data_IF_810180107202
#
_entry.id   IF_810180107202
#
_cell.length_a   1.000
_cell.length_b   1.000
_cell.length_c   1.000
_cell.angle_alpha   90.00
_cell.angle_beta   90.00
_cell.angle_gamma   90.00
#
_symmetry.space_group_name_H-M   'P 1'
#
loop_
_entity.id
_entity.type
_entity.pdbx_description
1 polymer ?
#
# COMPACT_ATOMS: atom_id res chain seq x y z
N UNK A 1 -39.04 -18.89 31.34
CA UNK A 1 -38.63 -19.04 32.29
C UNK A 1 -36.74 -18.77 32.08
N UNK A 2 -36.88 -18.31 33.24
CA UNK A 2 -35.89 -16.91 34.10
C UNK A 2 -34.60 -16.92 34.40
N UNK A 3 -33.69 -16.65 33.99
CA UNK A 3 -31.85 -16.90 34.47
C UNK A 3 -31.49 -15.27 34.46
N UNK A 4 -31.61 -14.41 35.69
CA UNK A 4 -31.06 -13.55 36.30
C UNK A 4 -29.81 -14.01 36.30
N UNK A 5 -28.28 -12.99 36.06
CA UNK A 5 -27.49 -12.88 36.55
C UNK A 5 -27.30 -11.69 37.27
N UNK A 6 -27.19 -11.48 38.59
CA UNK A 6 -26.35 -10.31 39.05
C UNK A 6 -24.95 -10.17 39.27
N UNK A 7 -24.42 -8.87 38.98
CA UNK A 7 -23.20 -8.41 39.36
C UNK A 7 -23.26 -7.35 40.29
N UNK A 8 -22.16 -8.00 41.38
CA UNK A 8 -22.47 -7.19 42.85
C UNK A 8 -20.98 -6.65 42.55
N UNK A 9 -21.22 -5.35 42.92
CA UNK A 9 -20.59 -3.98 43.12
C UNK A 9 -19.61 -4.05 44.27
N UNK A 10 -18.20 -4.04 44.05
CA UNK A 10 -17.40 -3.39 45.53
C UNK A 10 -17.04 -2.06 45.45
N UNK A 11 -17.69 -0.91 45.98
CA UNK A 11 -16.88 0.17 46.80
C UNK A 11 -17.16 0.52 47.88
N UNK A 12 -15.81 0.05 48.24
CA UNK A 12 -15.16 0.42 49.98
C UNK A 12 -14.48 1.77 49.93
N UNK A 13 -15.31 2.93 50.50
CA UNK A 13 -14.58 4.16 51.19
C UNK A 13 -14.13 3.79 52.98
N UNK A 14 -13.46 4.50 52.41
CA UNK A 14 -12.74 4.80 54.15
C UNK A 14 -12.19 6.17 54.26
N UNK A 15 -12.61 6.60 55.42
CA UNK A 15 -12.21 7.85 56.06
C UNK A 15 -10.83 8.51 56.22
N UNK A 16 -10.65 9.45 56.27
CA UNK A 16 -9.99 10.74 56.56
C UNK A 16 -9.80 11.14 58.30
N UNK A 17 -8.90 11.41 58.63
CA UNK A 17 -8.38 12.47 59.74
C UNK A 17 -6.53 11.91 60.52
N UNK A 18 -6.02 12.68 61.07
CA UNK A 18 -5.46 14.29 60.52
C UNK A 18 -4.35 14.51 60.66
N UNK A 19 -4.32 16.12 60.64
CA UNK A 19 -2.31 16.07 60.64
C UNK A 19 -1.82 16.53 62.01
N UNK A 20 -0.68 16.29 62.12
CA UNK A 20 0.54 16.85 63.44
C UNK A 20 1.29 17.28 62.83
N UNK A 21 1.25 18.88 63.30
CA UNK A 21 2.91 19.70 63.02
C UNK A 21 3.48 19.50 64.22
N UNK A 22 4.91 19.47 64.44
CA UNK A 22 6.19 19.32 65.63
C UNK A 22 7.59 19.86 64.93
N UNK A 23 7.33 21.11 65.45
CA UNK A 23 9.20 21.74 65.18
C UNK A 23 10.59 21.27 65.66
N UNK A 24 11.91 21.87 65.56
CA UNK A 24 13.08 22.03 65.52
C UNK A 24 13.66 20.76 66.05
N UNK A 25 14.97 20.97 65.05
CA UNK A 25 16.00 21.40 65.39
C UNK A 25 17.42 21.50 64.44
N UNK A 26 18.09 22.52 63.98
CA UNK A 26 18.81 23.45 63.34
C UNK A 26 20.44 22.36 63.99
N UNK A 27 20.89 21.75 62.85
CA UNK A 27 22.45 21.47 63.08
C UNK A 27 22.85 21.82 61.52
N UNK A 28 23.53 23.06 61.58
CA UNK A 28 24.51 23.10 60.45
C UNK A 28 25.66 21.63 59.99
N UNK A 29 25.55 21.52 58.90
CA UNK A 29 26.95 21.01 58.72
C UNK A 29 26.88 22.07 57.02
N UNK A 30 28.27 22.51 57.04
CA UNK A 30 28.83 23.15 55.88
C UNK A 30 29.05 22.71 54.66
N UNK A 31 28.77 22.68 53.70
CA UNK A 31 29.36 22.56 52.54
C UNK A 31 29.84 23.48 51.80
N UNK A 32 30.86 23.88 51.18
CA UNK A 32 31.39 24.73 50.46
C UNK A 32 30.14 24.94 49.29
N UNK A 33 30.42 26.43 48.94
CA UNK A 33 29.38 26.92 47.53
C UNK A 33 30.92 26.38 46.18
N UNK A 34 29.86 26.39 45.67
CA UNK A 34 30.59 26.97 43.76
C UNK A 34 29.51 27.64 43.17
N UNK A 35 29.36 28.85 43.23
CA UNK A 35 28.71 29.69 42.41
C UNK A 35 28.76 29.30 40.84
N UNK A 36 27.08 29.19 40.34
CA UNK A 36 27.36 30.37 39.46
C UNK A 36 25.41 29.86 38.60
N UNK A 37 25.00 30.37 38.92
CA UNK A 37 23.85 30.32 37.20
C UNK A 37 24.13 31.48 36.44
N UNK A 38 24.01 30.67 35.20
CA UNK A 38 24.16 31.46 33.71
C UNK A 38 22.74 30.87 32.90
N UNK A 39 21.88 32.00 32.90
CA UNK A 39 20.89 31.52 32.01
C UNK A 39 21.35 31.29 30.35
N UNK A 40 21.19 30.42 29.94
CA UNK A 40 21.31 29.80 28.31
C UNK A 40 20.48 30.12 27.80
N UNK A 41 20.14 31.48 27.02
CA UNK A 41 18.95 31.23 25.84
C UNK A 41 19.34 30.73 24.71
N UNK A 42 18.63 30.12 24.21
CA UNK A 42 18.00 29.56 22.94
C UNK A 42 19.00 29.76 21.91
N UNK A 43 19.71 29.35 21.21
CA UNK A 43 20.71 29.29 20.41
C UNK A 43 19.25 29.06 18.85
N UNK A 44 20.07 30.15 17.50
CA UNK A 44 18.73 29.79 16.97
C UNK A 44 19.44 28.23 16.11
N UNK A 45 18.06 27.52 15.68
CA UNK A 45 18.26 26.49 14.88
C UNK A 45 18.50 26.72 13.59
N UNK A 46 19.92 26.58 13.72
CA UNK A 46 20.33 26.84 11.91
C UNK A 46 20.12 26.05 10.99
N UNK A 47 19.09 26.09 10.32
CA UNK A 47 18.48 25.04 9.27
C UNK A 47 20.00 24.39 8.42
N UNK A 48 20.17 23.50 8.78
CA UNK A 48 21.38 23.30 7.74
C UNK A 48 21.00 22.98 6.41
N UNK A 49 20.95 23.05 5.34
CA UNK A 49 20.98 22.63 3.89
C UNK A 49 21.59 21.49 4.45
N UNK A 50 20.96 20.32 3.72
CA UNK A 50 21.14 18.88 4.15
C UNK A 50 21.71 18.15 3.50
N UNK A 51 23.36 18.16 3.91
CA UNK A 51 24.11 17.07 2.96
C UNK A 51 24.42 16.07 3.33
N UNK A 52 23.42 15.76 2.05
CA UNK A 52 22.99 13.68 2.26
C UNK A 52 24.15 13.27 3.02
N UNK A 53 24.41 12.72 3.93
CA UNK A 53 24.97 11.77 5.03
C UNK A 53 25.49 10.61 3.86
N UNK A 54 27.08 10.92 3.77
CA UNK A 54 27.27 9.84 2.98
C UNK A 54 27.36 8.24 3.53
N UNK A 55 26.09 7.83 3.28
CA UNK A 55 26.13 6.14 3.38
C UNK A 55 26.12 5.66 1.71
N UNK A 56 26.53 4.16 1.83
CA UNK A 56 26.38 3.36 0.81
C UNK A 56 25.54 2.22 0.51
N UNK A 57 24.74 1.99 1.73
CA UNK A 57 23.16 1.35 1.76
C UNK A 57 22.48 2.67 1.06
N UNK A 58 21.49 1.20 0.37
CA UNK A 58 19.92 2.02 -0.11
C UNK A 58 19.11 1.89 0.89
N UNK A 59 18.27 2.47 0.96
CA UNK A 59 17.01 2.82 1.82
C UNK A 59 15.61 2.61 1.33
N UNK A 60 14.90 1.20 1.39
CA UNK A 60 13.52 1.77 1.21
C UNK A 60 12.66 1.26 2.65
N UNK A 61 11.55 2.51 2.49
CA UNK A 61 10.91 2.62 3.27
C UNK A 61 9.34 1.77 3.05
N UNK A 62 8.86 0.96 4.06
CA UNK A 62 7.84 0.09 3.79
C UNK A 62 6.97 0.23 5.24
N UNK A 63 5.57 0.14 4.65
CA UNK A 63 4.29 0.70 5.75
C UNK A 63 4.53 -0.30 7.11
N UNK A 64 4.25 0.81 8.30
CA UNK A 64 4.90 -0.10 9.35
C UNK A 64 3.93 -1.22 10.23
N UNK A 65 2.87 -1.01 9.83
CA UNK A 65 1.24 -1.56 10.53
C UNK A 65 0.26 -1.38 9.75
N UNK A 66 -1.34 -2.45 9.94
CA UNK A 66 -2.12 -2.40 9.18
C UNK A 66 -2.35 -3.26 7.95
N UNK A 67 -3.13 -3.23 7.05
CA UNK A 67 -3.32 -3.98 6.11
C UNK A 67 -2.32 -3.33 5.04
N UNK A 68 -2.22 -2.38 4.78
CA UNK A 68 -1.02 -1.47 3.39
C UNK A 68 0.32 -2.70 3.98
N UNK A 69 1.13 -2.72 5.17
CA UNK A 69 1.92 -3.82 5.89
C UNK A 69 2.17 -4.48 5.61
N UNK A 70 1.00 -5.73 5.82
CA UNK A 70 0.97 -7.10 5.81
C UNK A 70 0.75 -7.31 4.11
N UNK A 71 -0.38 -6.42 3.16
CA UNK A 71 -0.24 -7.01 2.09
C UNK A 71 1.61 -6.31 1.04
N UNK A 72 1.68 -5.64 1.49
CA UNK A 72 3.22 -5.28 1.15
C UNK A 72 4.50 -6.60 1.51
N UNK A 73 4.59 -6.75 2.78
CA UNK A 73 5.66 -7.47 2.64
C UNK A 73 4.95 -9.28 2.20
N UNK A 74 3.53 -9.23 2.47
CA UNK A 74 3.12 -10.22 1.52
C UNK A 74 3.21 -10.29 -0.19
N UNK A 75 3.55 -9.17 -0.97
CA UNK A 75 4.06 -8.60 -2.44
C UNK A 75 5.64 -9.26 -2.48
N UNK A 76 6.07 -8.78 -1.36
CA UNK A 76 7.77 -9.09 -1.31
C UNK A 76 8.12 -10.27 -1.28
N UNK A 77 7.39 -11.32 -0.17
CA UNK A 77 7.47 -12.41 -0.02
C UNK A 77 6.99 -13.39 -1.42
N UNK A 78 6.31 -13.35 -1.72
CA UNK A 78 5.60 -13.80 -3.31
C UNK A 78 6.75 -13.46 -4.09
N UNK A 79 7.24 -11.88 -3.81
CA UNK A 79 8.63 -12.14 -4.93
C UNK A 79 10.54 -12.93 -4.42
N UNK A 80 9.89 -13.48 -3.45
CA UNK A 80 10.71 -13.97 -2.91
C UNK A 80 12.04 -13.33 -1.97
N UNK A 81 11.63 -11.97 -1.85
CA UNK A 81 12.12 -10.93 -1.38
C UNK A 81 12.30 -10.86 0.20
N UNK A 82 12.36 -11.73 0.68
CA UNK A 82 11.72 -11.73 1.82
C UNK A 82 12.48 -11.27 3.16
N UNK A 83 11.54 -10.49 3.32
CA UNK A 83 12.36 -9.11 4.54
C UNK A 83 12.41 -9.71 5.99
N UNK A 84 14.17 -9.73 5.84
CA UNK A 84 14.68 -10.30 7.09
C UNK A 84 14.52 -9.35 8.02
N UNK A 85 13.69 -9.60 9.22
CA UNK A 85 13.37 -8.50 10.84
C UNK A 85 14.39 -9.48 11.55
N UNK A 86 15.30 -9.02 12.20
CA UNK A 86 15.85 -9.73 13.48
C UNK A 86 15.32 -9.67 14.62
N UNK A 87 14.72 -8.33 14.37
CA UNK A 87 13.98 -8.43 16.06
C UNK A 87 12.25 -7.44 15.55
N UNK A 88 11.46 -8.12 15.37
CA UNK A 88 9.73 -7.40 15.41
C UNK A 88 10.27 -6.24 16.02
N UNK A 89 10.38 -5.68 17.06
CA UNK A 89 10.38 -4.10 17.65
C UNK A 89 11.27 -3.36 17.26
N UNK A 90 12.24 -3.62 16.01
CA UNK A 90 13.14 -3.26 15.51
C UNK A 90 12.78 -2.16 13.95
N UNK A 91 13.02 -1.23 13.61
CA UNK A 91 12.09 -0.19 12.52
C UNK A 91 13.20 -0.56 11.42
N UNK A 92 13.99 -1.52 11.64
CA UNK A 92 14.86 -1.50 10.64
C UNK A 92 15.33 -2.92 10.09
N UNK A 93 15.21 -3.58 9.06
CA UNK A 93 15.51 -5.13 7.95
C UNK A 93 16.30 -5.27 7.01
N UNK A 94 16.78 -6.10 6.44
CA UNK A 94 17.26 -6.38 5.31
C UNK A 94 16.56 -7.05 4.79
N UNK A 95 16.68 -7.18 2.75
CA UNK A 95 16.28 -7.99 2.04
C UNK A 95 17.87 -8.59 1.74
N UNK A 96 18.26 -9.58 1.68
CA UNK A 96 19.25 -10.73 1.52
C UNK A 96 19.59 -10.97 0.14
N UNK A 97 18.12 -10.99 -0.53
CA UNK A 97 18.22 -11.27 -2.22
C UNK A 97 18.64 -9.76 -2.97
N UNK A 98 18.87 -8.57 -2.31
CA UNK A 98 18.86 -7.48 -2.79
C UNK A 98 20.39 -6.55 -2.09
N UNK A 99 21.29 -6.49 -2.75
CA UNK A 99 22.57 -6.24 -2.52
C UNK A 99 23.21 -4.90 -1.89
N UNK A 100 23.07 -4.50 -0.42
CA UNK A 100 23.08 -3.18 -0.33
C UNK A 100 22.16 -2.73 0.40
N UNK A 101 20.77 -3.46 0.22
CA UNK A 101 19.08 -2.59 0.74
C UNK A 101 18.75 -3.02 2.41
N UNK A 102 18.78 -2.03 2.13
CA UNK A 102 17.93 -1.82 4.21
C UNK A 102 16.55 -1.45 3.71
N UNK A 103 16.03 -1.84 4.75
CA UNK A 103 14.42 -1.82 4.79
C UNK A 103 14.19 -1.08 6.08
N UNK A 104 12.88 0.38 6.01
CA UNK A 104 12.67 0.77 7.25
C UNK A 104 11.21 1.08 7.59
N UNK A 105 10.60 0.59 8.43
CA UNK A 105 9.19 0.32 8.55
C UNK A 105 9.22 1.57 9.67
N UNK A 106 8.00 2.02 8.71
CA UNK A 106 7.80 3.59 8.96
C UNK A 106 6.50 4.22 8.67
N UNK A 107 4.70 5.11 9.51
CA UNK A 107 4.36 5.41 9.14
C UNK A 107 4.12 6.22 7.42
N UNK A 108 3.39 5.71 6.65
CA UNK A 108 3.29 6.25 5.12
C UNK A 108 3.81 7.49 5.01
N UNK A 109 2.67 8.26 5.76
CA UNK A 109 3.18 9.88 5.67
C UNK A 109 4.82 9.92 6.05
N UNK A 110 5.22 9.05 6.65
CA UNK A 110 6.67 9.53 7.57
C UNK A 110 7.45 9.05 6.21
N UNK A 111 7.64 8.02 5.41
CA UNK A 111 7.60 7.46 3.90
C UNK A 111 8.23 8.49 2.89
N UNK A 112 6.86 9.34 3.26
CA UNK A 112 6.75 10.39 2.08
C UNK A 112 7.88 11.70 2.45
N UNK A 113 7.60 11.96 3.70
CA UNK A 113 8.68 12.84 4.42
C UNK A 113 10.16 13.14 4.11
N UNK A 114 10.61 11.27 4.39
CA UNK A 114 11.87 11.09 4.67
C UNK A 114 12.52 10.85 3.03
N UNK A 115 11.54 10.37 2.14
CA UNK A 115 12.20 10.39 0.86
C UNK A 115 12.78 11.78 -0.08
N UNK A 116 11.72 12.98 0.99
CA UNK A 116 11.61 14.42 0.43
C UNK A 116 13.11 14.83 1.29
N UNK A 117 13.19 14.31 2.46
CA UNK A 117 14.56 14.50 3.28
C UNK A 117 15.46 14.22 2.89
N UNK A 118 15.83 13.37 1.93
CA UNK A 118 16.82 12.35 1.51
C UNK A 118 17.33 11.01 2.72
N UNK A 119 16.14 11.23 3.54
CA UNK A 119 16.73 10.22 4.47
C UNK A 119 16.66 8.89 4.01
N UNK A 120 15.35 8.32 3.17
CA UNK A 120 14.89 7.39 2.28
C UNK A 120 15.32 7.58 0.76
N UNK A 121 15.40 6.03 0.19
CA UNK A 121 15.72 6.58 -1.48
C UNK A 121 14.46 5.93 -1.97
N UNK A 122 14.14 4.95 -1.64
CA UNK A 122 12.78 4.39 -2.15
C UNK A 122 11.69 4.34 -0.96
N UNK A 123 10.55 3.92 -1.59
CA UNK A 123 9.36 3.60 -0.61
C UNK A 123 7.99 3.06 -1.04
N UNK A 124 7.34 1.89 -0.63
CA UNK A 124 6.10 2.23 -0.99
C UNK A 124 5.18 2.07 -0.31
N UNK A 125 4.29 3.19 -0.79
CA UNK A 125 2.77 3.68 -0.01
C UNK A 125 1.88 3.65 -0.96
N UNK A 126 1.08 4.54 -0.41
CA UNK A 126 -0.59 4.51 -1.54
C UNK A 126 -0.62 5.86 -1.80
N UNK A 127 -0.71 5.72 -3.25
CA UNK A 127 -1.08 6.99 -3.92
C UNK A 127 -1.50 7.92 -3.38
N UNK A 128 -2.48 8.28 -2.60
CA UNK A 128 -3.29 9.09 -1.33
C UNK A 128 -2.14 9.78 -0.85
N UNK A 129 -1.42 9.15 0.00
CA UNK A 129 -0.79 9.61 0.86
C UNK A 129 0.59 10.35 0.58
N UNK A 130 0.98 9.32 -1.04
CA UNK A 130 2.09 10.06 -1.64
C UNK A 130 1.65 11.64 -2.34
N UNK A 131 0.15 11.69 -2.82
CA UNK A 131 -0.52 12.90 -3.15
C UNK A 131 -0.34 13.70 -2.21
N UNK A 132 -1.09 13.11 -0.75
CA UNK A 132 -1.20 14.40 0.03
C UNK A 132 0.20 15.03 0.71
N UNK A 133 1.39 14.24 1.05
CA UNK A 133 2.21 14.59 1.37
C UNK A 133 3.38 14.98 0.80
N UNK A 134 3.37 14.66 -0.53
CA UNK A 134 4.31 14.96 -1.75
C UNK A 134 4.08 16.85 -2.28
N UNK A 135 2.67 16.86 -2.43
CA UNK A 135 2.53 18.10 -2.70
C UNK A 135 3.48 18.93 -4.01
N UNK A 136 3.33 17.95 -5.15
CA UNK A 136 3.75 17.52 -6.21
C UNK A 136 5.22 18.12 -6.72
N UNK A 137 5.67 17.93 -5.24
CA UNK A 137 7.76 18.30 -5.27
C UNK A 137 8.37 17.38 -6.37
N UNK A 138 8.75 18.07 -7.19
CA UNK A 138 9.49 17.62 -8.77
C UNK A 138 11.25 16.41 -8.49
N UNK A 139 11.44 16.55 -6.47
CA UNK A 139 12.00 15.22 -6.11
C UNK A 139 11.79 14.71 -6.17
N UNK A 140 10.19 14.08 -6.09
CA UNK A 140 8.89 12.41 -5.68
C UNK A 140 9.11 12.11 -6.96
N UNK A 141 9.61 10.85 -7.45
CA UNK A 141 8.77 10.10 -8.31
C UNK A 141 8.43 8.66 -8.05
N UNK A 142 7.29 8.29 -9.11
CA UNK A 142 6.73 7.45 -8.98
C UNK A 142 7.15 6.28 -10.21
N UNK A 143 7.78 5.69 -9.35
CA UNK A 143 8.64 4.62 -10.10
C UNK A 143 7.80 3.44 -11.02
N UNK A 144 7.16 2.76 -9.81
CA UNK A 144 5.43 2.03 -10.19
C UNK A 144 4.71 2.62 -9.76
N UNK A 145 3.21 2.45 -10.80
CA UNK A 145 2.25 3.41 -10.10
C UNK A 145 1.00 2.20 -9.73
N UNK A 146 1.66 1.00 -10.00
CA UNK A 146 0.35 0.22 -9.92
C UNK A 146 0.36 -1.17 -9.44
N UNK A 147 0.80 -1.42 -8.16
CA UNK A 147 1.25 -2.79 -7.39
C UNK A 147 0.30 -3.64 -7.43
N UNK A 148 -1.18 -3.56 -8.14
CA UNK A 148 -2.45 -4.34 -7.38
C UNK A 148 -2.72 -4.95 -6.57
N UNK A 149 -2.55 -4.04 -5.18
CA UNK A 149 -3.30 -3.87 -3.73
C UNK A 149 -3.19 -2.75 -2.85
N UNK A 150 -4.03 -2.66 -1.91
CA UNK A 150 -4.57 -1.56 -1.20
C UNK A 150 -5.63 -0.32 -2.13
N UNK A 151 -6.44 -1.21 -2.94
CA UNK A 151 -7.32 -0.55 -4.01
C UNK A 151 -8.22 0.30 -2.98
N UNK A 152 -8.47 1.54 -3.32
CA UNK A 152 -9.13 2.52 -2.17
C UNK A 152 -9.82 3.97 -3.28
N UNK A 153 -10.54 4.24 -2.73
CA UNK A 153 -10.43 6.20 -3.48
C UNK A 153 -10.85 7.11 -2.12
N UNK A 154 -10.19 8.30 -2.48
CA UNK A 154 -10.42 9.07 -1.97
C UNK A 154 -11.50 9.89 -2.20
N UNK A 155 -12.21 10.00 -1.25
CA UNK A 155 -13.85 9.85 -1.84
C UNK A 155 -14.69 10.83 -0.84
N UNK A 156 -15.65 12.20 -0.72
CA UNK A 156 -16.66 12.66 -0.43
C UNK A 156 -17.69 11.98 0.43
N UNK A 157 -18.37 11.76 1.16
CA UNK A 157 -19.50 11.40 1.59
C UNK A 157 -20.31 12.04 2.65
N UNK A 158 -21.22 12.16 2.54
CA UNK A 158 -22.52 12.89 3.24
C UNK A 158 -23.34 11.80 3.75
N UNK A 159 -23.78 12.82 4.87
CA UNK A 159 -25.59 12.10 5.45
C UNK A 159 -26.32 11.43 3.85
N UNK A 160 -26.97 10.01 4.64
CA UNK A 160 -27.96 9.91 4.00
C UNK A 160 -29.44 10.75 3.78
N UNK A 161 -29.37 10.89 5.50
CA UNK A 161 -30.87 11.42 6.08
C UNK A 161 -31.16 12.66 5.90
N UNK A 162 -31.68 13.43 5.63
CA UNK A 162 -32.03 14.62 6.42
C UNK A 162 -31.84 16.18 5.05
N UNK A 163 -31.06 16.96 5.26
CA UNK A 163 -30.87 18.16 4.38
C UNK A 163 -29.82 17.32 3.06
N UNK A 164 -29.57 16.19 2.82
CA UNK A 164 -29.04 15.55 2.22
C UNK A 164 -29.46 14.44 1.38
N UNK A 165 -30.49 13.99 1.89
CA UNK A 165 -31.28 12.57 1.34
C UNK A 165 -31.69 13.40 -0.29
N UNK A 166 -31.39 14.08 -0.84
CA UNK A 166 -32.16 14.28 -2.17
C UNK A 166 -30.36 15.09 -2.94
N UNK A 167 -29.64 15.14 -2.18
CA UNK A 167 -28.44 15.56 -2.82
C UNK A 167 -27.45 13.83 -3.50
N UNK A 168 -27.08 13.75 -4.60
CA UNK A 168 -26.62 12.67 -4.80
C UNK A 168 -25.14 13.21 -6.07
N UNK A 169 -24.97 14.67 -6.25
CA UNK A 169 -23.82 14.71 -6.97
C UNK A 169 -23.19 16.13 -6.63
N UNK A 170 -21.70 16.16 -6.18
CA UNK A 170 -21.08 17.11 -5.47
C UNK A 170 -21.76 18.81 -6.51
N UNK A 171 -22.13 18.93 -7.88
CA UNK A 171 -22.92 19.96 -8.05
C UNK A 171 -24.15 20.27 -7.48
N UNK A 172 -24.92 18.99 -7.13
CA UNK A 172 -26.28 19.57 -6.07
C UNK A 172 -25.83 19.95 -4.29
N UNK A 173 -24.76 19.37 -4.05
CA UNK A 173 -24.08 19.91 -2.85
C UNK A 173 -23.34 21.29 -2.87
N UNK A 174 -23.22 21.87 -4.21
CA UNK A 174 -22.75 22.93 -4.32
C UNK A 174 -23.85 24.46 -4.51
N UNK A 175 -24.71 23.33 -4.99
CA UNK A 175 -26.23 24.77 -5.26
C UNK A 175 -26.65 24.77 -4.05
N UNK A 176 -26.70 23.89 -2.98
CA UNK A 176 -27.70 24.10 -1.40
C UNK A 176 -27.42 25.64 -0.87
N UNK A 177 -28.52 25.94 -0.70
CA UNK A 177 -28.14 27.09 -0.62
C UNK A 177 -27.67 27.57 1.17
N UNK A 178 -27.76 26.43 2.13
CA UNK A 178 -27.49 26.74 3.44
C UNK A 178 -25.81 26.98 3.42
N UNK A 179 -25.16 26.83 2.19
CA UNK A 179 -23.40 27.57 2.40
C UNK A 179 -23.01 28.88 1.95
N UNK A 180 -22.88 29.61 2.99
CA UNK A 180 -22.49 30.67 2.85
C UNK A 180 -21.36 30.90 4.07
N UNK A 181 -20.55 32.31 3.81
CA UNK A 181 -19.08 32.88 4.52
C UNK A 181 -19.35 32.77 6.19
N UNK A 182 -20.61 32.68 6.60
CA UNK A 182 -20.88 32.40 8.03
C UNK A 182 -21.05 31.32 8.12
N UNK A 183 -21.53 30.36 7.77
CA UNK A 183 -21.97 28.92 7.41
C UNK A 183 -21.37 28.52 6.46
N UNK A 184 -20.17 27.92 6.47
CA UNK A 184 -19.51 27.16 5.20
C UNK A 184 -19.76 25.76 5.85
N UNK A 185 -20.10 25.01 4.84
CA UNK A 185 -19.69 23.28 5.16
C UNK A 185 -18.69 22.94 5.52
N UNK A 186 -18.92 22.47 6.71
CA UNK A 186 -17.88 21.44 7.72
C UNK A 186 -17.76 20.29 6.72
N UNK A 187 -16.37 20.17 6.68
CA UNK A 187 -15.28 18.74 6.36
C UNK A 187 -14.55 17.92 7.13
N UNK A 188 -14.85 16.99 7.50
CA UNK A 188 -13.65 16.54 8.78
C UNK A 188 -12.93 15.44 7.50
N UNK A 189 -11.56 15.84 7.60
CA UNK A 189 -10.50 15.10 7.02
C UNK A 189 -9.23 14.80 7.36
N UNK A 190 -8.80 13.51 7.63
CA UNK A 190 -7.22 13.90 7.61
C UNK A 190 -6.28 14.05 5.81
N UNK A 191 -6.98 14.58 4.98
CA UNK A 191 -6.45 14.94 3.87
C UNK A 191 -6.75 16.64 3.54
N UNK A 192 -5.38 17.50 4.60
CA UNK A 192 -5.25 18.70 4.41
C UNK A 192 -4.88 19.15 3.52
N UNK A 193 -4.26 18.61 2.22
CA UNK A 193 -3.81 19.60 1.22
C UNK A 193 -4.86 18.52 -0.15
N UNK A 194 -5.14 18.04 -0.41
CA UNK A 194 -6.36 17.20 -0.90
C UNK A 194 -7.69 17.81 -1.06
N UNK A 195 -7.82 17.73 -0.40
CA UNK A 195 -9.19 17.88 0.10
C UNK A 195 -9.51 19.89 0.21
N UNK A 196 -8.53 20.82 0.13
CA UNK A 196 -9.02 21.97 -0.11
C UNK A 196 -8.75 22.82 -1.45
N UNK A 197 -7.52 21.59 -1.72
CA UNK A 197 -7.50 21.16 -3.52
C UNK A 197 -8.54 21.04 -4.32
N UNK A 198 -9.17 20.03 -3.93
CA UNK A 198 -10.21 19.58 -5.18
C UNK A 198 -11.75 20.03 -4.73
N UNK A 199 -11.92 20.84 -3.61
CA UNK A 199 -13.10 21.66 -2.86
C UNK A 199 -12.98 23.03 -4.22
N UNK A 200 -11.50 23.31 -4.08
CA UNK A 200 -11.59 24.87 -5.26
C UNK A 200 -11.61 24.49 -6.56
N UNK A 201 -10.96 23.70 -6.95
CA UNK A 201 -11.10 23.03 -8.50
C UNK A 201 -12.26 22.82 -8.78
N UNK A 202 -13.19 22.15 -8.08
CA UNK A 202 -14.75 21.81 -8.07
C UNK A 202 -15.41 23.25 -7.63
N UNK A 203 -15.07 24.82 -7.81
CA UNK A 203 -15.30 25.89 -7.04
C UNK A 203 -16.84 25.74 -6.14
N UNK A 204 -16.41 25.09 -5.31
CA UNK A 204 -16.54 25.25 -3.58
C UNK A 204 -16.25 26.17 -2.61
N UNK A 205 -16.97 27.09 -2.96
CA UNK A 205 -16.39 28.61 -2.51
C UNK A 205 -16.23 28.29 -0.82
N UNK A 206 -17.67 28.00 -0.27
CA UNK A 206 -17.76 28.28 1.39
C UNK A 206 -17.40 26.58 2.10
N UNK A 207 -16.24 26.49 2.00
CA UNK A 207 -15.85 25.71 2.66
C UNK A 207 -14.82 25.35 4.00
N UNK A 208 -15.28 24.77 4.56
CA UNK A 208 -14.15 24.46 6.10
C UNK A 208 -13.82 23.16 6.57
N UNK A 209 -12.45 23.04 6.48
CA UNK A 209 -11.61 21.71 6.84
C UNK A 209 -11.49 21.57 8.32
N UNK A 210 -11.83 20.51 8.95
CA UNK A 210 -11.42 20.43 10.73
C UNK A 210 -10.71 18.74 10.26
N UNK A 211 -9.54 18.29 11.35
CA UNK A 211 -8.91 16.89 10.98
C UNK A 211 -9.97 16.42 12.10
N UNK A 212 -9.84 15.32 12.35
CA UNK A 212 -10.35 14.74 13.19
C UNK A 212 -9.61 13.04 13.26
N UNK A 213 -9.12 12.95 14.65
CA UNK A 213 -7.82 12.13 14.61
C UNK A 213 -8.56 10.64 15.49
N UNK A 214 -9.27 9.97 14.15
CA UNK A 214 -9.95 8.35 14.67
C UNK A 214 -11.77 8.73 13.69
N UNK A 215 -12.24 7.81 13.98
CA UNK A 215 -13.64 7.37 13.30
C UNK A 215 -14.12 8.60 13.24
N UNK A 216 -13.65 9.08 11.58
CA UNK A 216 -14.16 10.28 10.98
C UNK A 216 -15.45 10.01 10.73
N UNK A 217 -16.03 8.42 10.22
CA UNK A 217 -17.27 8.68 9.69
C UNK A 217 -18.41 8.76 10.53
N UNK A 218 -17.98 8.95 12.53
CA UNK A 218 -19.15 9.95 13.12
C UNK A 218 -19.05 11.02 13.20
N UNK A 219 -18.58 11.84 12.76
CA UNK A 219 -17.89 13.52 12.88
C UNK A 219 -19.58 14.07 11.94
N UNK A 220 -20.21 13.38 11.48
CA UNK A 220 -21.38 13.79 11.00
C UNK A 220 -22.72 13.85 12.01
N UNK A 221 -22.42 12.35 12.61
CA UNK A 221 -23.64 12.17 13.05
C UNK A 221 -23.75 13.36 14.63
N UNK A 222 -22.47 13.53 14.94
CA UNK A 222 -22.06 14.52 16.44
C UNK A 222 -22.23 15.61 16.29
N UNK A 223 -22.00 16.08 14.76
CA UNK A 223 -22.30 17.43 14.59
C UNK A 223 -21.23 18.31 14.42
N UNK A 224 -19.89 17.28 14.50
CA UNK A 224 -18.70 17.93 14.40
C UNK A 224 -18.39 18.85 12.74
N UNK A 225 -18.43 17.85 11.89
CA UNK A 225 -18.98 18.09 10.30
C UNK A 225 -19.87 17.70 10.04
N UNK A 226 -20.49 18.59 8.71
CA UNK A 226 -21.88 17.90 7.89
C UNK A 226 -21.19 17.00 6.46
N UNK A 227 -19.92 17.22 6.79
CA UNK A 227 -19.37 15.90 5.31
C UNK A 227 -18.40 15.27 6.15
N UNK A 228 -17.49 14.08 5.23
CA UNK A 228 -16.55 13.90 5.38
C UNK A 228 -15.91 13.43 3.92
N UNK A 229 -14.25 13.94 4.24
CA UNK A 229 -13.17 13.38 3.09
C UNK A 229 -12.74 12.16 3.01
N UNK A 230 -12.65 11.01 2.94
CA UNK A 230 -12.19 9.76 3.52
C UNK A 230 -11.93 8.53 2.47
N UNK A 231 -10.58 8.04 2.68
CA UNK A 231 -10.52 6.90 1.73
C UNK A 231 -12.08 5.88 1.94
N UNK A 232 -11.99 5.35 0.89
CA UNK A 232 -13.48 4.10 0.76
C UNK A 232 -13.08 3.45 -0.22
N UNK A 233 -12.66 1.78 0.22
CA UNK A 233 -12.37 0.79 -0.25
C UNK A 233 -13.78 -0.13 -0.66
N UNK A 234 -14.70 -0.51 0.31
CA UNK A 234 -15.52 -1.59 0.31
C UNK A 234 -17.01 -0.89 0.01
N UNK A 235 -17.28 0.56 0.67
CA UNK A 235 -18.14 1.92 1.40
C UNK A 235 -18.91 0.87 2.67
N UNK A 236 -18.44 -0.27 3.41
CA UNK A 236 -18.97 -0.57 4.55
C UNK A 236 -19.57 0.03 5.56
N UNK A 237 -18.20 1.10 5.93
CA UNK A 237 -17.90 2.03 6.88
C UNK A 237 -18.94 3.21 6.89
N UNK A 238 -18.96 3.70 5.41
CA UNK A 238 -19.94 4.83 5.31
C UNK A 238 -21.50 4.12 5.75
N UNK A 239 -21.46 3.15 4.96
CA UNK A 239 -22.96 2.86 5.15
C UNK A 239 -23.41 2.13 6.45
N UNK A 240 -22.38 1.70 7.16
CA UNK A 240 -23.03 1.35 8.85
C UNK A 240 -23.13 2.99 9.87
N UNK A 241 -22.75 3.77 8.80
CA UNK A 241 -22.66 5.28 9.59
C UNK A 241 -23.83 5.95 9.12
N UNK A 242 -24.52 5.63 8.04
CA UNK A 242 -25.86 6.28 7.19
C UNK A 242 -24.92 7.06 6.45
N UNK A 243 -23.76 6.97 5.49
CA UNK A 243 -23.23 8.06 5.02
C UNK A 243 -23.64 7.18 3.43
N UNK A 244 -23.15 8.11 2.52
CA UNK A 244 -23.23 7.71 1.13
C UNK A 244 -22.31 8.72 0.32
N UNK A 245 -21.27 8.26 -0.57
CA UNK A 245 -20.53 9.01 -1.86
C UNK A 245 -21.56 9.39 -2.45
N UNK A 246 -21.11 10.37 -3.30
CA UNK A 246 -21.86 11.56 -4.20
C UNK A 246 -21.05 11.43 -5.91
N UNK A 247 -21.54 11.52 -6.58
CA UNK A 247 -21.54 11.60 -8.08
C UNK A 247 -20.48 12.93 -8.28
N UNK A 248 -19.09 12.37 -8.62
CA UNK A 248 -18.32 13.80 -8.79
C UNK A 248 -17.72 14.48 -7.36
N UNK A 249 -18.08 13.01 -6.77
CA UNK A 249 -17.05 13.32 -5.20
C UNK A 249 -15.87 12.84 -4.61
N UNK A 250 -15.31 11.53 -6.06
CA UNK A 250 -14.21 10.88 -5.85
C UNK A 250 -13.01 12.29 -6.14
N UNK A 251 -12.01 12.16 -5.04
CA UNK A 251 -10.66 13.04 -5.42
C UNK A 251 -9.62 12.32 -6.01
N UNK A 252 -9.72 11.16 -5.85
CA UNK A 252 -8.53 10.33 -6.52
C UNK A 252 -9.00 8.70 -6.62
N UNK A 253 -8.31 7.81 -7.38
CA UNK A 253 -8.35 6.59 -7.07
C UNK A 253 -6.68 6.50 -6.87
N UNK A 254 -6.79 5.16 -5.50
CA UNK A 254 -5.67 5.31 -5.26
C UNK A 254 -5.42 3.30 -4.66
N UNK A 255 -3.84 3.13 -5.37
CA UNK A 255 -3.42 1.99 -4.77
C UNK A 255 -2.14 1.76 -4.17
N UNK A 256 -1.40 1.09 -3.67
CA UNK A 256 -0.17 1.31 -3.50
C UNK A 256 1.09 1.29 -4.84
N UNK A 257 1.93 2.14 -4.69
CA UNK A 257 2.82 2.82 -5.53
C UNK A 257 4.37 2.53 -5.03
N UNK A 258 5.32 2.01 -5.64
CA UNK A 258 6.84 2.64 -5.34
C UNK A 258 7.12 3.34 -5.91
N UNK A 259 7.95 4.18 -5.60
CA UNK A 259 8.05 5.48 -5.52
C UNK A 259 9.69 5.74 -4.80
N UNK A 260 10.55 6.89 -5.54
CA UNK A 260 12.00 7.40 -5.47
C UNK A 260 12.05 8.59 -4.99
N UNK A 261 13.22 9.46 -4.40
CA UNK A 261 13.44 10.31 -4.37
C UNK A 261 14.65 10.53 -5.86
N UNK A 262 14.24 11.26 -6.73
CA UNK A 262 15.00 11.53 -7.50
C UNK A 262 16.63 12.03 -7.61
N UNK A 263 17.16 13.18 -6.63
CA UNK A 263 18.22 13.38 -6.08
C UNK A 263 18.78 12.05 -5.77
N UNK A 264 18.42 11.21 -5.19
CA UNK A 264 18.62 9.79 -4.53
C UNK A 264 18.84 8.84 -5.82
N UNK A 265 18.07 8.71 -7.11
CA UNK A 265 18.69 8.29 -7.84
C UNK A 265 19.79 8.74 -8.98
N UNK A 266 19.93 10.26 -8.92
CA UNK A 266 21.24 10.68 -9.46
C UNK A 266 22.44 10.86 -8.82
N UNK A 267 22.25 11.01 -7.29
CA UNK A 267 23.22 11.24 -6.80
C UNK A 267 23.89 10.24 -6.13
N UNK A 268 23.24 9.08 -5.65
CA UNK A 268 23.23 8.04 -4.95
C UNK A 268 23.70 7.25 -5.47
N UNK A 269 25.05 6.44 -5.42
CA UNK A 269 25.41 5.08 -5.87
C UNK A 269 24.86 3.79 -5.45
N UNK A 270 24.61 3.48 -6.86
CA UNK A 270 23.51 2.42 -6.52
C UNK A 270 22.08 2.24 -6.21
N UNK A 271 21.55 2.99 -6.00
CA UNK A 271 20.19 3.37 -6.12
C UNK A 271 19.65 3.45 -7.37
N UNK A 272 19.95 4.34 -8.41
CA UNK A 272 19.10 3.81 -9.69
C UNK A 272 19.10 2.15 -10.54
N UNK A 273 20.45 1.50 -9.73
CA UNK A 273 20.24 -0.19 -10.28
C UNK A 273 19.65 -0.81 -9.05
N UNK A 274 19.25 -0.65 -8.09
CA UNK A 274 18.34 -1.04 -7.18
C UNK A 274 17.08 -0.87 -7.64
N UNK A 275 16.78 0.22 -8.09
CA UNK A 275 15.49 0.64 -8.44
C UNK A 275 15.40 -0.09 -9.74
N UNK A 276 15.79 -0.40 -10.50
CA UNK A 276 15.97 -1.17 -12.01
C UNK A 276 15.54 -2.66 -11.45
N UNK A 277 16.05 -3.46 -10.62
CA UNK A 277 16.09 -4.76 -10.21
C UNK A 277 14.73 -4.61 -9.08
N UNK A 278 14.56 -3.60 -8.87
CA UNK A 278 13.15 -4.18 -7.65
C UNK A 278 11.78 -3.59 -9.12
N UNK A 279 12.04 -2.98 -9.67
CA UNK A 279 11.22 -2.29 -10.66
C UNK A 279 10.48 -4.20 -11.76
N UNK A 280 11.90 -4.19 -12.16
CA UNK A 280 11.54 -5.78 -13.06
C UNK A 280 11.12 -6.40 -12.36
N UNK A 281 11.85 -7.00 -11.24
CA UNK A 281 11.05 -7.67 -10.41
C UNK A 281 9.87 -8.04 -10.57
N UNK A 282 9.54 -6.75 -9.41
CA UNK A 282 7.76 -6.52 -9.47
C UNK A 282 6.92 -6.79 -10.53
N UNK A 283 7.51 -6.13 -11.82
CA UNK A 283 6.44 -6.35 -13.38
C UNK A 283 6.86 -7.44 -13.22
N UNK A 284 7.66 -8.22 -13.82
CA UNK A 284 7.58 -9.97 -13.81
C UNK A 284 6.83 -10.80 -12.88
N UNK A 285 6.58 -10.18 -11.19
CA UNK A 285 6.31 -10.74 -10.35
C UNK A 285 4.70 -10.59 -10.86
N UNK A 286 3.90 -9.41 -10.73
CA UNK A 286 2.53 -8.86 -11.64
C UNK A 286 1.94 -9.80 -12.72
N UNK A 287 2.77 -9.60 -13.57
CA UNK A 287 3.11 -11.01 -14.96
C UNK A 287 2.42 -12.10 -14.05
N UNK A 288 3.46 -12.58 -14.02
CA UNK A 288 3.16 -14.15 -13.03
C UNK A 288 1.88 -14.39 -12.47
N UNK A 289 1.49 -13.30 -11.56
CA UNK A 289 0.68 -13.69 -10.29
C UNK A 289 -0.57 -13.81 -10.96
N UNK A 290 -1.00 -13.53 -12.31
CA UNK A 290 -2.44 -14.07 -12.86
C UNK A 290 -1.71 -15.10 -14.15
N UNK A 291 -0.83 -16.26 -14.03
CA UNK A 291 -0.88 -17.19 -14.90
C UNK A 291 -0.32 -18.43 -14.27
N UNK A 292 -0.70 -19.40 -14.97
CA UNK A 292 -0.58 -20.99 -14.39
C UNK A 292 0.68 -21.41 -15.27
N UNK A 293 1.70 -22.35 -15.24
CA UNK A 293 2.02 -23.31 -15.81
C UNK A 293 1.24 -24.62 -15.78
N UNK A 294 0.61 -25.14 -16.75
CA UNK A 294 -0.26 -26.07 -17.33
C UNK A 294 0.87 -27.43 -18.03
N UNK A 295 0.87 -28.19 -17.27
CA UNK A 295 1.64 -29.54 -17.94
C UNK A 295 0.53 -30.44 -18.02
N UNK A 296 0.58 -30.94 -18.87
CA UNK A 296 -0.59 -32.38 -19.35
C UNK A 296 0.33 -33.23 -20.38
N UNK A 297 -0.07 -34.83 -20.09
CA UNK A 297 0.30 -35.73 -20.86
C UNK A 297 -0.88 -35.74 -21.95
N UNK A 298 -0.32 -36.24 -23.50
CA UNK A 298 -1.38 -36.77 -24.65
C UNK A 298 -0.73 -37.70 -24.92
N UNK A 299 -1.97 -37.99 -26.05
CA UNK A 299 -1.70 -39.28 -26.94
C UNK A 299 -1.13 -38.51 -28.31
N UNK A 300 -0.09 -39.09 -29.19
CA UNK A 300 0.30 -38.61 -30.32
C UNK A 300 1.17 -39.25 -30.87
N UNK A 301 0.85 -39.39 -32.16
CA UNK A 301 2.07 -39.96 -32.79
C UNK A 301 3.46 -39.40 -33.35
N UNK A 302 3.61 -38.02 -33.40
CA UNK A 302 4.97 -37.29 -33.49
C UNK A 302 4.51 -35.39 -32.37
N UNK A 303 5.21 -35.12 -32.15
CA UNK A 303 5.19 -34.09 -31.60
C UNK A 303 3.81 -32.57 -32.17
N UNK A 304 4.19 -32.68 -33.77
CA UNK A 304 4.16 -31.67 -34.50
C UNK A 304 2.01 -31.68 -34.78
N UNK A 305 1.39 -32.94 -34.33
CA UNK A 305 0.30 -33.66 -34.51
C UNK A 305 -0.30 -33.38 -32.79
N UNK A 306 0.47 -33.33 -31.89
CA UNK A 306 0.43 -32.79 -30.62
C UNK A 306 0.17 -31.44 -30.82
N UNK A 307 1.14 -30.91 -30.90
CA UNK A 307 0.86 -28.73 -31.26
C UNK A 307 0.02 -28.50 -31.85
N UNK A 308 -0.71 -29.35 -33.57
CA UNK A 308 -1.73 -28.94 -33.86
C UNK A 308 -3.51 -29.16 -33.60
N UNK A 309 -3.52 -30.25 -32.46
CA UNK A 309 -4.26 -30.41 -31.57
C UNK A 309 -4.21 -29.32 -30.33
N UNK A 310 -3.29 -28.71 -29.83
CA UNK A 310 -3.10 -28.12 -28.79
C UNK A 310 -3.05 -26.68 -29.21
N UNK A 311 -3.30 -26.14 -30.81
CA UNK A 311 -3.62 -24.55 -31.35
C UNK A 311 -4.63 -25.24 -31.69
N UNK A 312 -5.49 -25.73 -31.84
CA UNK A 312 -6.95 -25.88 -32.24
C UNK A 312 -7.94 -25.46 -31.42
N UNK A 313 -7.40 -25.27 -30.12
CA UNK A 313 -8.22 -25.11 -28.93
C UNK A 313 -8.13 -23.47 -28.26
N UNK A 314 -8.81 -22.52 -28.78
CA UNK A 314 -8.81 -20.94 -28.39
C UNK A 314 -8.08 -20.84 -27.17
N UNK A 315 -7.82 -21.32 -26.23
CA UNK A 315 -7.45 -21.30 -24.93
C UNK A 315 -5.93 -21.66 -24.24
N UNK A 316 -5.33 -22.32 -25.23
CA UNK A 316 -4.29 -23.16 -25.20
C UNK A 316 -3.21 -22.68 -25.96
N UNK A 317 -3.12 -21.73 -26.64
CA UNK A 317 -1.53 -20.62 -27.27
C UNK A 317 -1.02 -20.92 -26.36
N UNK A 318 -0.91 -21.00 -25.10
CA UNK A 318 0.54 -20.23 -24.02
C UNK A 318 0.78 -18.95 -24.77
N UNK A 319 2.14 -18.45 -24.01
CA UNK A 319 2.64 -16.80 -24.45
C UNK A 319 3.20 -16.89 -26.05
N UNK A 320 3.30 -18.19 -26.39
CA UNK A 320 4.25 -18.28 -27.61
C UNK A 320 4.03 -19.54 -28.54
N UNK A 321 3.32 -20.31 -27.67
CA UNK A 321 2.78 -22.06 -27.99
C UNK A 321 3.23 -22.71 -27.21
N UNK A 322 2.96 -24.01 -27.11
CA UNK A 322 3.17 -25.29 -26.18
C UNK A 322 4.42 -25.75 -26.63
N UNK A 323 5.38 -26.07 -25.69
CA UNK A 323 6.31 -26.83 -25.32
C UNK A 323 5.89 -28.07 -25.28
N UNK A 324 6.81 -29.06 -26.25
CA UNK A 324 6.48 -30.70 -26.62
C UNK A 324 7.47 -31.36 -26.08
N UNK A 325 7.52 -32.36 -25.27
CA UNK A 325 8.56 -33.13 -24.92
C UNK A 325 7.68 -34.99 -25.13
N UNK A 326 9.05 -35.91 -25.53
CA UNK A 326 8.32 -37.57 -25.75
C UNK A 326 8.05 -37.58 -24.25
N UNK A 327 6.71 -38.14 -23.93
CA UNK A 327 6.80 -39.31 -22.72
C UNK A 327 6.96 -40.61 -22.85
N UNK A 328 8.09 -41.44 -22.72
CA UNK A 328 8.36 -42.82 -22.78
C UNK A 328 7.14 -43.72 -21.86
N UNK A 329 6.82 -44.50 -22.30
CA UNK A 329 6.07 -45.36 -21.45
C UNK A 329 6.85 -47.08 -21.91
N UNK A 330 6.60 -47.91 -21.05
CA UNK A 330 6.97 -49.01 -21.17
C UNK A 330 5.78 -50.12 -21.46
N UNK A 331 5.57 -51.18 -22.63
CA UNK A 331 4.50 -51.84 -23.23
C UNK A 331 5.20 -53.06 -23.92
N UNK A 332 4.78 -54.10 -23.65
CA UNK A 332 5.19 -55.37 -23.54
C UNK A 332 6.67 -55.55 -23.90
N UNK A 333 7.11 -54.88 -22.68
CA UNK A 333 8.61 -55.27 -22.49
C UNK A 333 9.67 -53.73 -23.62
N UNK A 334 9.20 -53.26 -24.23
CA UNK A 334 10.04 -52.36 -24.90
C UNK A 334 9.80 -50.99 -24.28
N UNK A 335 10.25 -49.60 -24.82
CA UNK A 335 9.86 -48.53 -24.36
C UNK A 335 10.06 -47.70 -25.74
N UNK A 336 8.20 -47.52 -26.04
CA UNK A 336 7.78 -46.57 -26.76
C UNK A 336 7.36 -45.44 -26.02
N UNK A 337 7.16 -44.49 -27.23
CA UNK A 337 6.67 -42.83 -26.75
C UNK A 337 4.99 -43.02 -27.48
N UNK A 338 4.33 -42.99 -26.55
CA UNK A 338 3.08 -43.26 -26.84
C UNK A 338 2.40 -41.61 -26.32
N UNK A 339 3.18 -41.13 -25.91
CA UNK A 339 2.62 -39.89 -25.40
C UNK A 339 3.24 -38.43 -25.24
N UNK A 340 2.80 -37.20 -25.21
CA UNK A 340 4.08 -36.02 -25.14
C UNK A 340 3.25 -34.87 -24.17
N UNK A 341 4.08 -34.74 -23.15
CA UNK A 341 4.44 -33.72 -22.02
C UNK A 341 4.16 -32.47 -23.10
N UNK A 342 2.97 -31.71 -22.67
CA UNK A 342 2.94 -30.27 -23.08
C UNK A 342 3.11 -28.72 -22.00
N UNK A 343 3.56 -28.21 -22.08
CA UNK A 343 3.86 -27.42 -21.21
C UNK A 343 3.13 -26.00 -21.61
N UNK A 344 2.12 -24.99 -21.14
CA UNK A 344 1.71 -24.44 -21.57
C UNK A 344 1.37 -22.91 -20.39
N UNK A 345 1.64 -21.28 -21.16
CA UNK A 345 1.01 -20.86 -19.83
C UNK A 345 -0.38 -20.56 -19.89
N UNK A 346 -1.30 -20.34 -18.86
CA UNK A 346 -2.64 -20.54 -18.94
C UNK A 346 -3.05 -19.08 -17.73
N UNK A 347 -3.67 -18.01 -18.16
CA UNK A 347 -4.50 -17.31 -17.08
C UNK A 347 -5.33 -17.71 -16.32
N UNK A 348 -5.06 -17.54 -15.00
CA UNK A 348 -5.66 -17.62 -13.97
C UNK A 348 -7.56 -17.87 -14.29
N UNK A 349 -7.93 -16.56 -14.51
CA UNK A 349 -9.38 -16.66 -14.93
C UNK A 349 -10.12 -17.38 -16.28
N UNK A 350 -8.81 -17.87 -17.08
CA UNK A 350 -9.29 -19.31 -18.33
C UNK A 350 -8.87 -20.66 -17.90
N UNK A 351 -8.07 -21.28 -16.45
CA UNK A 351 -7.75 -22.15 -16.12
C UNK A 351 -8.56 -23.29 -15.88
N UNK A 352 -10.01 -23.16 -16.05
CA UNK A 352 -10.85 -24.34 -15.76
C UNK A 352 -11.46 -24.80 -17.51
N UNK A 353 -12.01 -23.47 -17.81
CA UNK A 353 -11.90 -23.77 -19.41
C UNK A 353 -11.05 -24.37 -20.11
N UNK A 354 -9.82 -23.87 -19.62
CA UNK A 354 -8.50 -24.64 -20.48
C UNK A 354 -8.37 -26.19 -20.16
N UNK A 355 -8.40 -26.24 -19.04
CA UNK A 355 -8.93 -28.21 -18.63
C UNK A 355 -9.83 -28.58 -19.49
N UNK A 356 -11.00 -28.16 -19.76
CA UNK A 356 -12.29 -28.64 -20.22
C UNK A 356 -11.76 -29.04 -21.76
N UNK A 357 -10.60 -28.00 -22.56
CA UNK A 357 -10.34 -28.05 -23.59
C UNK A 357 -9.08 -28.95 -23.81
N UNK A 358 -8.52 -28.90 -22.98
CA UNK A 358 -7.39 -29.74 -22.76
C UNK A 358 -8.11 -31.56 -22.73
N UNK A 359 -9.12 -32.18 -21.81
CA UNK A 359 -9.48 -32.90 -21.69
C UNK A 359 -10.35 -33.87 -23.23
N UNK A 360 -10.87 -32.31 -24.06
CA UNK A 360 -11.77 -32.65 -25.23
C UNK A 360 -10.70 -33.24 -26.30
N UNK A 361 -9.50 -32.71 -26.06
CA UNK A 361 -8.22 -33.34 -26.80
C UNK A 361 -7.82 -34.24 -26.62
N UNK A 362 -8.07 -35.30 -25.36
CA UNK A 362 -7.52 -36.23 -25.04
C UNK A 362 -6.14 -36.09 -23.92
N UNK A 363 -6.07 -34.74 -23.40
CA UNK A 363 -4.69 -34.33 -22.51
C UNK A 363 -5.73 -35.00 -21.35
N UNK A 364 -4.73 -35.87 -19.95
CA UNK A 364 -4.82 -36.25 -19.02
C UNK A 364 -3.35 -35.60 -18.10
N UNK A 365 -3.50 -36.08 -16.93
CA UNK A 365 -2.41 -36.04 -15.85
C UNK A 365 -2.24 -34.04 -15.80
N UNK A 366 -3.11 -33.43 -16.00
CA UNK A 366 -3.32 -32.17 -15.99
C UNK A 366 -2.63 -31.34 -14.93
N UNK A 367 -0.98 -31.31 -14.80
CA UNK A 367 -0.80 -30.57 -13.24
C UNK A 367 -0.64 -29.03 -13.89
N UNK A 368 -0.66 -28.08 -12.71
CA UNK A 368 -1.28 -26.66 -12.42
C UNK A 368 -0.40 -26.17 -11.72
N UNK A 369 0.85 -25.36 -11.94
CA UNK A 369 1.39 -24.61 -10.85
C UNK A 369 1.38 -23.23 -11.30
N UNK A 370 1.63 -22.41 -9.81
CA UNK A 370 2.22 -21.19 -10.05
C UNK A 370 3.44 -20.79 -10.13
N UNK A 371 3.50 -19.43 -11.08
CA UNK A 371 4.72 -19.32 -11.11
C UNK A 371 5.19 -17.70 -10.09
N UNK A 372 6.41 -17.56 -9.80
CA UNK A 372 6.63 -16.59 -9.14
C UNK A 372 7.16 -15.53 -9.84
N UNK A 373 7.94 -15.50 -11.31
CA UNK A 373 8.36 -14.50 -11.98
C UNK A 373 7.86 -14.64 -13.59
N UNK A 374 7.48 -13.74 -14.60
CA UNK A 374 7.10 -14.12 -15.86
C UNK A 374 8.15 -12.64 -16.17
N UNK A 375 9.63 -13.24 -16.64
CA UNK A 375 10.53 -11.58 -17.53
C UNK A 375 10.49 -11.64 -18.48
N UNK A 376 9.27 -10.47 -19.55
CA UNK A 376 9.92 -10.49 -21.00
C UNK A 376 10.12 -8.94 -21.07
N UNK A 377 9.94 -8.39 -21.87
CA UNK A 377 10.26 -7.15 -22.42
C UNK A 377 10.60 -6.07 -21.33
N UNK A 378 10.96 -5.50 -21.10
CA UNK A 378 11.00 -4.13 -20.51
C UNK A 378 9.74 -3.60 -20.68
N UNK A 379 8.93 -2.91 -19.80
CA UNK A 379 8.04 -1.81 -19.83
C UNK A 379 8.56 -0.79 -20.32
N UNK A 380 7.81 0.31 -20.70
CA UNK A 380 8.49 1.84 -20.99
C UNK A 380 8.70 2.26 -20.04
N UNK A 381 8.20 2.26 -18.70
CA UNK A 381 8.54 2.47 -17.63
C UNK A 381 9.39 3.16 -16.92
N UNK A 382 10.67 1.99 -17.46
CA UNK A 382 12.33 2.12 -16.86
C UNK A 382 12.74 3.07 -18.15
N UNK A 383 12.61 3.68 -19.03
CA UNK A 383 12.84 4.46 -20.31
C UNK A 383 12.31 5.74 -20.03
N UNK A 384 10.79 6.00 -19.41
CA UNK A 384 9.94 6.89 -19.25
C UNK A 384 10.79 7.51 -17.62
N UNK A 385 11.42 6.91 -16.58
CA UNK A 385 11.78 6.68 -15.52
C UNK A 385 13.51 7.61 -16.18
N UNK A 386 14.05 6.93 -16.66
CA UNK A 386 15.58 7.50 -17.44
C UNK A 386 15.31 8.85 -17.78
N UNK A 387 14.19 9.16 -18.78
CA UNK A 387 13.76 10.03 -19.29
C UNK A 387 13.61 11.75 -18.35
N UNK A 388 12.64 11.50 -16.94
CA UNK A 388 12.37 12.03 -16.23
C UNK A 388 13.72 12.42 -15.41
N UNK A 389 14.65 11.56 -15.37
CA UNK A 389 15.56 11.96 -14.51
C UNK A 389 16.69 12.81 -15.67
N UNK A 390 16.81 12.75 -17.07
CA UNK A 390 17.21 13.77 -17.53
C UNK A 390 18.85 12.60 -18.28
N UNK A 391 18.33 11.26 -17.74
CA UNK A 391 20.11 9.87 -17.91
C UNK A 391 19.54 9.81 -19.70
#
# INVERSE_FOLDING_TARGET
>A
MAAFVEIQGFFQIRRQHPPLAGGARLRQVAVRASNSAAAVAPAPVVVSDGAASERTVVRLGLPSKGRMAEETLNLLKNCQLTVRQVNPRQYVADIPQLSNLEVWFQRPKDIVRKLHAGDLDLGIVGLDTFSEYGQENEDLIIVHNELKYGDCRLSIAIPMYGIFENINSLQDLAQMPHWTEERPIRVATGFTCLGPRFMKEKGMKHVSFSTADGALEAAPAMGISDAILDLVSSGTTLRENNLKEIDGGVVLESQAVLVASKKSLIQRSGVLDITHEILERLEAHLRAAVQFTVTANMRGSNAEQVAEKIHSQPSLSGLQGPTISPVYCKRDGKVSIDYYAIIICVPQKALYKSVQQLRSIGGSGVLVSPLTYIFEEETPRWRDLLSELGL
#
